data_IF_451675429680
#
_entry.id   IF_451675429680
#
_cell.length_a   1.000
_cell.length_b   1.000
_cell.length_c   1.000
_cell.angle_alpha   90.00
_cell.angle_beta   90.00
_cell.angle_gamma   90.00
#
_symmetry.space_group_name_H-M   'P 1'
#
loop_
_entity.id
_entity.type
_entity.pdbx_description
1 polymer ?
#
# COMPACT_ATOMS: atom_id res chain seq x y z
N UNK A 1 -40.57 -3.87 15.23
CA UNK A 1 -39.58 -3.13 14.46
C UNK A 1 -39.27 -1.74 15.23
N UNK A 2 -38.43 -1.16 15.82
CA UNK A 2 -38.11 0.24 16.15
C UNK A 2 -37.73 1.12 15.56
N UNK A 3 -38.36 2.54 15.27
CA UNK A 3 -38.29 3.51 14.74
C UNK A 3 -36.42 3.91 14.35
N UNK A 4 -35.73 3.20 15.46
CA UNK A 4 -34.12 3.83 15.16
C UNK A 4 -33.67 2.39 14.41
N UNK A 5 -34.37 1.33 13.90
CA UNK A 5 -33.68 0.59 13.07
C UNK A 5 -34.03 0.96 11.62
N UNK A 6 -35.00 1.62 11.43
CA UNK A 6 -34.95 2.51 9.93
C UNK A 6 -34.28 3.72 9.55
N UNK A 7 -34.01 4.54 10.64
CA UNK A 7 -33.14 5.37 10.63
C UNK A 7 -31.47 4.93 10.62
N UNK A 8 -31.23 3.98 11.21
CA UNK A 8 -30.02 3.50 11.04
C UNK A 8 -29.64 2.78 9.41
N UNK A 9 -30.56 2.38 8.91
CA UNK A 9 -30.93 1.58 7.42
C UNK A 9 -30.52 2.85 6.22
N UNK A 10 -31.27 3.77 6.67
CA UNK A 10 -31.02 5.16 5.68
C UNK A 10 -29.25 5.90 6.06
N UNK A 11 -29.18 5.83 7.01
CA UNK A 11 -27.77 6.13 7.33
C UNK A 11 -26.75 4.95 7.12
N UNK A 12 -26.61 4.06 6.42
CA UNK A 12 -25.56 2.95 6.28
C UNK A 12 -25.13 3.44 4.47
N UNK A 13 -26.06 4.12 3.82
CA UNK A 13 -25.36 4.80 2.54
C UNK A 13 -24.58 5.84 2.44
N UNK A 14 -25.00 6.62 3.25
CA UNK A 14 -24.47 7.81 3.46
C UNK A 14 -23.04 7.45 3.83
N UNK A 15 -22.46 6.47 5.17
CA UNK A 15 -21.69 6.29 5.70
C UNK A 15 -20.23 5.48 4.92
N UNK A 16 -21.40 4.82 4.20
CA UNK A 16 -21.04 3.53 3.30
C UNK A 16 -20.43 4.01 1.69
N UNK A 17 -20.51 5.26 1.45
CA UNK A 17 -20.20 6.34 0.38
C UNK A 17 -18.83 6.65 0.11
N UNK A 18 -18.29 6.79 1.15
CA UNK A 18 -16.53 7.02 0.66
C UNK A 18 -15.50 5.87 0.86
N UNK A 19 -16.02 4.67 1.55
CA UNK A 19 -15.34 3.20 1.64
C UNK A 19 -15.39 3.01 0.46
N UNK A 20 -16.73 3.14 -0.53
CA UNK A 20 -17.15 2.66 -1.77
C UNK A 20 -16.15 3.41 -2.96
N UNK A 21 -16.26 4.32 -2.76
CA UNK A 21 -15.43 5.45 -3.65
C UNK A 21 -14.04 5.49 -3.79
N UNK A 22 -12.86 5.03 -2.44
CA UNK A 22 -11.75 4.51 -2.22
C UNK A 22 -11.86 3.35 -3.20
N UNK A 23 -12.44 2.33 -2.91
CA UNK A 23 -12.69 0.83 -3.35
C UNK A 23 -12.36 1.36 -4.93
N UNK A 24 -13.63 2.54 -5.58
CA UNK A 24 -13.62 2.60 -7.25
C UNK A 24 -12.56 2.73 -7.50
N UNK A 25 -11.91 3.80 -6.63
CA UNK A 25 -10.55 4.85 -7.40
C UNK A 25 -8.79 3.69 -7.37
N UNK A 26 -9.07 3.31 -6.32
CA UNK A 26 -8.09 2.00 -6.35
C UNK A 26 -8.08 1.33 -7.32
N UNK A 27 -8.92 0.49 -7.23
CA UNK A 27 -9.59 -0.28 -8.31
C UNK A 27 -8.89 0.33 -10.21
N UNK A 28 -9.48 1.00 -9.87
CA UNK A 28 -9.23 1.86 -11.53
C UNK A 28 -7.64 2.00 -11.74
N UNK A 29 -6.54 2.67 -10.79
CA UNK A 29 -5.25 2.89 -10.89
C UNK A 29 -4.49 0.80 -10.62
N UNK A 30 -4.95 0.54 -9.74
CA UNK A 30 -4.56 -1.14 -9.81
C UNK A 30 -4.62 -1.96 -10.80
N UNK A 31 -6.30 -1.99 -11.77
CA UNK A 31 -5.94 -2.91 -12.92
C UNK A 31 -4.72 -2.31 -13.58
N UNK A 32 -4.61 -1.14 -13.90
CA UNK A 32 -3.81 -0.84 -14.58
C UNK A 32 -2.60 -1.19 -14.59
N UNK A 33 -1.81 -1.07 -13.04
CA UNK A 33 -0.67 -0.82 -12.91
C UNK A 33 -0.41 -2.41 -12.38
N UNK A 34 -1.09 -3.77 -12.16
CA UNK A 34 -1.56 -4.78 -12.37
C UNK A 34 -0.83 -5.50 -13.54
N UNK A 35 -1.14 -5.11 -14.96
CA UNK A 35 -0.92 -5.33 -15.97
C UNK A 35 0.58 -5.30 -16.26
N UNK A 36 0.92 -4.46 -16.00
CA UNK A 36 2.68 -4.23 -15.31
C UNK A 36 3.25 -4.97 -14.62
N UNK A 37 2.69 -5.15 -13.21
CA UNK A 37 2.71 -6.50 -12.21
C UNK A 37 3.20 -7.87 -12.37
N UNK A 38 2.04 -8.44 -13.18
CA UNK A 38 1.82 -9.33 -14.08
C UNK A 38 2.67 -9.87 -14.97
N UNK A 39 2.82 -8.78 -15.79
CA UNK A 39 3.83 -8.83 -17.36
C UNK A 39 4.77 -9.00 -16.56
N UNK A 40 5.76 -8.65 -15.72
CA UNK A 40 6.94 -8.62 -15.02
C UNK A 40 7.21 -9.75 -14.14
N UNK A 41 5.95 -10.40 -13.87
CA UNK A 41 6.41 -11.92 -12.96
C UNK A 41 6.48 -11.37 -11.26
N UNK A 42 5.86 -10.06 -10.73
CA UNK A 42 6.36 -9.63 -9.34
C UNK A 42 5.37 -9.20 -8.70
N UNK A 43 4.47 -10.38 -8.55
CA UNK A 43 2.78 -10.51 -7.97
C UNK A 43 2.85 -9.67 -6.51
N UNK A 44 4.24 -10.25 -6.10
CA UNK A 44 3.87 -10.19 -4.40
C UNK A 44 4.92 -8.75 -4.17
N UNK A 45 5.30 -7.98 -4.41
CA UNK A 45 6.11 -6.86 -4.53
C UNK A 45 5.01 -5.65 -3.65
N UNK A 46 3.53 -5.73 -4.67
CA UNK A 46 2.47 -4.74 -3.50
C UNK A 46 2.67 -5.14 -1.84
N UNK A 47 2.32 -6.28 -1.67
CA UNK A 47 1.89 -6.59 -0.32
C UNK A 47 3.02 -6.84 0.39
N UNK A 48 4.71 -6.89 -0.07
CA UNK A 48 5.68 -6.47 0.03
C UNK A 48 6.40 -5.16 0.79
N UNK A 49 6.15 -4.16 -0.17
CA UNK A 49 5.75 -2.84 0.39
C UNK A 49 5.09 -2.22 0.97
N UNK A 50 3.85 -3.09 1.41
CA UNK A 50 3.20 -2.41 2.13
C UNK A 50 3.54 -2.76 3.59
N UNK A 51 4.07 -4.15 3.52
CA UNK A 51 4.10 -4.13 5.06
C UNK A 51 5.40 -3.55 5.56
N UNK A 52 6.56 -3.39 4.45
CA UNK A 52 7.62 -2.30 4.73
C UNK A 52 6.96 -0.97 5.15
N UNK A 53 5.93 -0.74 4.03
CA UNK A 53 5.32 0.80 4.78
C UNK A 53 5.25 0.36 6.50
N UNK A 54 3.99 -0.21 6.65
CA UNK A 54 3.60 -0.84 8.26
C UNK A 54 5.06 -0.65 8.76
N UNK A 55 6.14 -1.50 8.81
CA UNK A 55 6.89 -1.46 9.55
C UNK A 55 7.70 -0.23 9.86
N UNK A 56 8.14 1.09 8.76
CA UNK A 56 7.97 2.38 8.91
C UNK A 56 7.74 3.13 9.98
N UNK A 57 6.14 2.92 9.68
CA UNK A 57 4.89 3.62 10.54
C UNK A 57 5.34 2.73 11.84
N UNK A 58 5.53 1.84 12.43
CA UNK A 58 5.59 1.21 13.68
C UNK A 58 7.08 1.57 14.11
N UNK A 59 7.97 1.89 13.45
CA UNK A 59 9.23 2.26 14.41
C UNK A 59 9.05 3.83 13.98
N UNK A 60 8.51 4.39 13.60
CA UNK A 60 7.79 5.95 13.95
C UNK A 60 7.58 6.05 15.36
N UNK A 61 6.51 5.02 15.65
CA UNK A 61 5.58 4.99 16.85
C UNK A 61 6.80 4.50 17.88
N UNK A 62 7.97 3.73 17.68
CA UNK A 62 8.52 3.03 18.42
C UNK A 62 9.52 4.31 18.79
N UNK A 63 9.73 5.41 18.22
CA UNK A 63 10.56 6.51 18.35
C UNK A 63 9.97 8.09 19.55
N UNK A 64 8.31 7.19 19.43
CA UNK A 64 7.76 8.31 20.52
C UNK A 64 6.91 9.06 19.55
N UNK A 65 6.83 8.95 18.65
CA UNK A 65 5.70 9.82 17.17
C UNK A 65 4.35 8.92 17.97
N UNK A 66 3.50 9.94 17.95
CA UNK A 66 1.47 9.70 18.68
C UNK A 66 0.83 9.31 16.95
N UNK A 67 0.26 8.04 17.15
CA UNK A 67 -0.74 7.68 16.13
C UNK A 67 -1.90 8.42 16.23
N UNK A 68 -2.13 9.21 15.09
CA UNK A 68 -3.85 10.50 14.81
C UNK A 68 -2.74 11.62 15.37
N UNK A 69 -2.24 12.16 16.15
CA UNK A 69 -1.06 13.81 16.47
C UNK A 69 0.03 13.04 15.36
N UNK A 70 0.76 12.84 15.20
CA UNK A 70 1.75 13.20 14.57
C UNK A 70 1.70 12.48 13.22
N UNK A 71 0.61 12.40 12.40
CA UNK A 71 0.11 11.76 11.19
C UNK A 71 1.36 12.17 10.19
N UNK A 72 2.17 13.43 10.02
CA UNK A 72 3.18 14.24 9.18
C UNK A 72 4.36 13.06 9.35
N UNK A 73 5.01 12.83 10.52
CA UNK A 73 5.73 12.12 11.07
C UNK A 73 5.77 10.58 10.22
N UNK A 74 4.73 10.27 10.83
CA UNK A 74 4.24 8.64 10.86
C UNK A 74 4.62 8.80 9.14
N UNK A 75 3.69 9.21 8.18
CA UNK A 75 3.61 9.07 6.86
C UNK A 75 5.39 9.54 6.36
N UNK A 76 6.03 10.40 6.59
CA UNK A 76 7.28 10.01 6.19
C UNK A 76 8.27 8.96 6.39
N UNK A 77 8.31 8.56 8.01
CA UNK A 77 8.67 7.35 7.91
C UNK A 77 8.31 6.17 6.80
N UNK A 78 7.00 6.09 6.88
CA UNK A 78 6.30 4.92 5.83
C UNK A 78 7.03 4.62 4.58
N UNK A 79 6.77 6.44 4.18
CA UNK A 79 7.17 6.72 2.73
C UNK A 79 8.77 6.37 2.65
N UNK A 80 9.74 6.44 3.64
CA UNK A 80 11.26 6.52 3.66
C UNK A 80 11.17 4.83 3.55
N UNK A 81 11.01 4.49 4.50
CA UNK A 81 10.81 2.81 4.08
C UNK A 81 9.93 2.14 3.10
N UNK A 82 9.35 2.49 2.21
CA UNK A 82 8.70 1.84 1.09
C UNK A 82 9.74 2.64 -0.14
N UNK A 83 10.16 3.60 0.15
CA UNK A 83 11.17 4.22 -0.84
C UNK A 83 12.46 3.61 -0.68
N UNK A 84 13.09 2.62 0.65
CA UNK A 84 14.19 1.88 0.62
C UNK A 84 13.44 0.62 0.29
N UNK A 85 12.71 0.53 0.58
CA UNK A 85 12.08 -1.08 -0.04
C UNK A 85 12.21 -1.26 -1.37
N UNK A 86 11.86 -0.79 -1.67
CA UNK A 86 11.69 -0.33 -3.04
C UNK A 86 13.63 -0.49 -4.19
N UNK A 87 13.56 0.51 -3.62
CA UNK A 87 15.24 0.33 -3.65
C UNK A 87 15.76 -1.10 -3.84
N UNK A 88 15.78 -1.97 -2.34
CA UNK A 88 16.21 -3.42 -2.63
C UNK A 88 15.23 -4.25 -3.27
N UNK A 89 14.35 -3.73 -3.95
CA UNK A 89 13.88 -5.43 -5.00
C UNK A 89 14.59 -4.57 -6.28
N UNK A 90 14.54 -2.96 -6.93
CA UNK A 90 15.75 -3.08 -7.80
C UNK A 90 16.93 -3.50 -8.14
N UNK A 91 17.65 -3.43 -6.96
CA UNK A 91 19.16 -3.94 -6.93
C UNK A 91 18.65 -5.46 -6.69
N UNK A 92 17.67 -6.11 -6.18
CA UNK A 92 18.12 -7.39 -6.46
C UNK A 92 17.74 -8.37 -7.49
N UNK A 93 16.78 -7.11 -8.18
CA UNK A 93 16.42 -7.65 -9.56
C UNK A 93 17.87 -8.10 -10.85
N UNK A 94 18.37 -9.27 -10.26
CA UNK A 94 19.64 -9.60 -10.72
C UNK A 94 19.05 -10.12 -12.34
N UNK A 95 20.29 -10.60 -13.63
CA UNK A 95 20.17 -11.04 -14.76
C UNK A 95 20.57 -12.20 -14.73
N UNK A 96 19.95 -13.50 -15.26
CA UNK A 96 20.54 -14.38 -14.74
C UNK A 96 20.10 -15.67 -13.84
N UNK A 97 18.98 -15.70 -13.50
CA UNK A 97 18.51 -16.09 -11.67
C UNK A 97 18.24 -17.43 -11.82
N UNK A 98 19.01 -18.09 -10.71
CA UNK A 98 18.56 -19.79 -9.79
C UNK A 98 17.74 -19.53 -9.32
N UNK A 99 17.03 -18.37 -8.80
CA UNK A 99 16.37 -18.11 -7.38
C UNK A 99 15.37 -17.61 -8.48
N UNK A 100 14.01 -17.60 -8.63
CA UNK A 100 12.86 -16.83 -8.50
C UNK A 100 12.54 -15.59 -7.93
N UNK A 101 12.83 -13.95 -8.66
CA UNK A 101 12.60 -12.84 -7.95
C UNK A 101 11.59 -13.04 -6.97
N UNK A 102 10.62 -13.30 -7.24
CA UNK A 102 9.29 -13.44 -6.48
C UNK A 102 9.61 -14.12 -5.25
N UNK A 103 10.50 -15.55 -5.11
CA UNK A 103 10.27 -15.98 -3.66
C UNK A 103 11.71 -14.81 -3.05
N UNK A 104 12.60 -14.14 -3.33
CA UNK A 104 13.31 -13.17 -2.55
C UNK A 104 12.09 -12.00 -1.98
N UNK A 105 10.93 -11.23 -2.69
CA UNK A 105 10.20 -10.81 -2.46
C UNK A 105 9.47 -11.60 -1.12
N UNK A 106 8.68 -12.47 -1.33
CA UNK A 106 8.09 -13.26 -0.04
C UNK A 106 8.47 -13.67 0.93
N UNK A 107 9.88 -13.90 1.12
CA UNK A 107 10.94 -13.70 2.21
C UNK A 107 10.71 -12.55 2.81
N UNK A 108 11.44 -11.35 2.08
CA UNK A 108 11.41 -10.12 2.70
C UNK A 108 9.77 -9.47 2.86
N UNK A 109 8.49 -10.06 2.48
CA UNK A 109 7.21 -9.98 3.13
C UNK A 109 7.59 -10.39 4.57
N UNK A 110 7.95 -12.01 4.33
CA UNK A 110 7.70 -12.53 5.83
C UNK A 110 8.95 -11.88 7.01
N UNK A 111 9.86 -11.61 6.54
CA UNK A 111 10.86 -11.09 7.75
C UNK A 111 10.00 -9.77 7.82
N UNK A 112 9.80 -8.67 7.18
CA UNK A 112 9.21 -7.65 7.25
C UNK A 112 7.76 -8.00 8.41
N UNK A 113 7.18 -8.64 8.12
CA UNK A 113 5.60 -8.95 8.55
C UNK A 113 6.30 -9.11 10.07
N UNK A 114 7.36 -10.02 10.34
CA UNK A 114 7.84 -10.85 11.89
C UNK A 114 8.69 -9.34 12.25
N UNK A 115 9.25 -8.63 11.96
CA UNK A 115 10.03 -7.76 12.11
C UNK A 115 9.17 -6.71 12.98
N UNK A 116 7.96 -6.19 12.42
CA UNK A 116 6.65 -5.35 13.04
C UNK A 116 6.04 -5.81 13.74
N UNK A 117 5.79 -6.96 14.32
CA UNK A 117 5.16 -7.27 15.21
C UNK A 117 6.33 -7.61 16.39
N UNK A 118 7.55 -7.98 15.71
CA UNK A 118 8.34 -7.98 17.30
C UNK A 118 8.65 -6.33 17.68
N UNK A 119 9.33 -5.59 16.86
CA UNK A 119 8.95 -4.29 16.82
C UNK A 119 7.74 -3.36 17.91
N UNK A 120 6.75 -3.79 17.55
CA UNK A 120 5.31 -3.15 17.84
C UNK A 120 5.11 -4.19 19.10
N UNK A 121 5.48 -5.50 19.91
CA UNK A 121 5.19 -5.45 21.32
C UNK A 121 6.55 -5.03 21.92
N UNK A 122 7.15 -4.49 21.46
CA UNK A 122 8.02 -3.45 22.72
C UNK A 122 7.39 -1.58 22.52
N UNK A 123 6.38 -1.28 21.89
CA UNK A 123 6.33 -0.43 22.17
C UNK A 123 4.97 -0.31 22.91
N UNK A 124 4.44 0.61 23.72
CA UNK A 124 3.00 0.66 24.31
C UNK A 124 1.71 0.70 23.90
N UNK A 125 1.63 0.26 22.89
CA UNK A 125 0.93 0.33 22.01
C UNK A 125 -0.07 -1.20 22.11
N UNK A 126 -1.63 -0.81 22.45
CA UNK A 126 -2.44 -1.89 22.62
C UNK A 126 -2.83 -2.60 21.16
N UNK A 127 -3.01 -4.09 21.54
CA UNK A 127 -3.40 -4.93 20.13
C UNK A 127 -4.36 -4.73 19.33
N UNK A 128 -5.28 -3.67 19.11
CA UNK A 128 -6.28 -3.00 18.41
C UNK A 128 -5.59 -1.99 17.68
N UNK A 129 -4.68 -1.30 18.42
CA UNK A 129 -4.15 -0.14 17.42
C UNK A 129 -2.99 -0.94 16.39
N UNK A 130 -2.72 -1.92 17.44
CA UNK A 130 -2.00 -3.17 16.17
C UNK A 130 -2.68 -3.39 14.95
N UNK A 131 -3.69 -3.83 14.97
CA UNK A 131 -4.56 -4.76 13.85
C UNK A 131 -4.70 -3.38 13.03
N UNK A 132 -5.03 -2.14 13.43
CA UNK A 132 -5.21 -1.06 12.44
C UNK A 132 -4.38 -0.85 11.44
N UNK A 133 -2.97 -0.43 12.15
CA UNK A 133 -1.61 -0.62 11.43
C UNK A 133 -1.16 -1.40 10.29
N UNK A 134 -2.11 -2.47 10.25
CA UNK A 134 -1.75 -3.92 9.58
C UNK A 134 -3.07 -4.13 8.43
N UNK A 135 -3.95 -3.93 8.69
CA UNK A 135 -4.67 -3.94 8.50
C UNK A 135 -5.46 -2.99 7.43
N UNK A 136 -5.19 -1.86 7.97
CA UNK A 136 -5.87 -0.85 7.04
C UNK A 136 -7.31 -0.30 7.83
N UNK A 137 -7.78 0.74 7.71
CA UNK A 137 -9.60 1.01 7.81
C UNK A 137 -10.19 1.36 6.55
N UNK A 138 -9.74 0.27 5.43
CA UNK A 138 -10.86 0.96 4.42
C UNK A 138 -12.77 1.39 4.90
N UNK A 139 -12.69 0.72 5.44
CA UNK A 139 -14.35 1.22 6.18
C UNK A 139 -14.72 2.43 7.34
N UNK A 140 -13.22 2.82 7.52
CA UNK A 140 -13.41 4.27 8.48
C UNK A 140 -13.18 5.23 7.41
N UNK A 141 -12.51 4.88 6.38
CA UNK A 141 -11.35 5.69 5.40
C UNK A 141 -12.49 7.20 5.47
N UNK A 142 -11.70 8.32 5.98
CA UNK A 142 -12.25 9.65 5.53
C UNK A 142 -11.85 10.18 4.21
N UNK A 143 -13.20 11.36 4.32
CA UNK A 143 -13.85 11.96 2.54
C UNK A 143 -11.92 12.80 2.38
N UNK A 144 -11.48 13.09 3.42
CA UNK A 144 -9.85 14.09 3.01
C UNK A 144 -9.36 13.18 2.43
N UNK A 145 -8.95 11.63 2.77
CA UNK A 145 -8.23 11.07 2.47
C UNK A 145 -8.00 10.33 1.06
N UNK A 146 -9.60 10.42 0.98
CA UNK A 146 -10.16 9.55 -0.52
C UNK A 146 -9.81 10.39 -1.42
N UNK A 147 -10.12 12.15 -1.38
CA UNK A 147 -9.82 13.23 -2.09
C UNK A 147 -8.44 13.42 -2.34
N UNK A 148 -7.54 12.99 -1.02
CA UNK A 148 -5.74 12.98 -1.50
C UNK A 148 -5.35 11.53 -2.00
N UNK A 149 -6.06 10.89 -2.14
CA UNK A 149 -5.87 9.70 -3.06
C UNK A 149 -6.23 9.69 -4.03
N UNK A 150 -7.12 9.97 -4.83
CA UNK A 150 -7.91 10.79 -5.66
C UNK A 150 -6.90 11.30 -6.56
N UNK A 151 -6.32 12.04 -6.23
CA UNK A 151 -5.63 13.24 -6.36
C UNK A 151 -4.17 12.71 -7.67
N UNK A 152 -3.87 11.95 -6.11
CA UNK A 152 -2.67 11.51 -6.19
C UNK A 152 -2.98 10.03 -7.58
N UNK A 153 -3.55 9.53 -7.33
CA UNK A 153 -3.84 8.61 -8.24
C UNK A 153 -4.03 8.62 -9.76
N UNK A 154 -5.17 9.86 -9.67
CA UNK A 154 -5.30 10.52 -11.19
C UNK A 154 -3.97 11.48 -11.84
N UNK A 155 -3.16 11.94 -10.94
CA UNK A 155 -1.49 12.35 -11.75
C UNK A 155 -1.30 11.32 -11.96
N UNK A 156 -0.78 9.86 -11.20
CA UNK A 156 0.02 9.24 -11.56
C UNK A 156 -0.78 8.02 -13.20
N UNK A 157 -1.98 8.43 -12.99
CA UNK A 157 -2.37 7.91 -14.06
C UNK A 157 -2.79 8.70 -15.56
N UNK A 158 -2.59 9.74 -15.02
CA UNK A 158 -2.39 10.81 -16.20
C UNK A 158 -0.69 10.46 -16.68
N UNK A 159 0.13 10.70 -16.11
CA UNK A 159 1.57 10.22 -16.25
C UNK A 159 1.69 8.67 -17.00
N UNK A 160 1.47 7.49 -16.31
CA UNK A 160 0.95 6.43 -17.08
C UNK A 160 0.54 6.40 -18.41
N UNK A 161 -0.60 7.43 -18.53
CA UNK A 161 -1.18 7.53 -20.12
C UNK A 161 -0.69 7.75 -20.89
N UNK A 162 0.72 9.38 -20.81
CA UNK A 162 1.33 10.13 -21.32
C UNK A 162 2.05 9.49 -21.64
N UNK A 163 2.59 8.22 -20.96
CA UNK A 163 3.93 7.68 -21.25
C UNK A 163 3.66 5.68 -21.83
N UNK A 164 2.04 5.80 -22.10
CA UNK A 164 1.84 4.31 -21.89
C UNK A 164 2.15 3.75 -22.83
N UNK A 165 2.97 3.85 -24.21
CA UNK A 165 3.76 3.29 -25.10
C UNK A 165 5.10 3.11 -24.31
N UNK A 166 5.73 3.14 -23.66
CA UNK A 166 7.52 3.13 -23.48
C UNK A 166 6.98 2.40 -22.37
N UNK A 167 6.16 2.54 -21.57
CA UNK A 167 5.82 2.00 -19.91
C UNK A 167 5.41 0.28 -20.97
N UNK A 168 4.49 -0.16 -21.66
CA UNK A 168 4.06 -1.61 -22.61
C UNK A 168 5.02 -1.85 -23.01
N UNK A 169 6.34 -1.28 -23.83
CA UNK A 169 7.31 -1.95 -24.41
C UNK A 169 8.26 -3.06 -23.66
N UNK A 170 8.69 -1.76 -22.64
CA UNK A 170 9.52 -2.19 -21.35
C UNK A 170 8.54 -2.89 -20.29
N UNK A 171 7.75 -3.34 -20.20
CA UNK A 171 6.69 -4.64 -19.38
C UNK A 171 6.58 -5.47 -20.38
N UNK A 172 6.26 -5.72 -21.65
CA UNK A 172 5.94 -6.93 -22.58
C UNK A 172 6.93 -7.52 -23.06
N UNK A 173 8.04 -6.34 -23.88
CA UNK A 173 9.44 -7.16 -24.47
C UNK A 173 10.72 -6.16 -23.85
N UNK A 174 11.51 -7.13 -22.67
CA UNK A 174 11.91 -6.45 -22.04
C UNK A 174 13.80 -6.72 -22.90
N UNK A 175 13.52 -7.47 -23.74
CA UNK A 175 14.73 -7.56 -24.80
C UNK A 175 14.84 -6.52 -26.55
N UNK A 176 13.66 -5.75 -26.68
CA UNK A 176 14.06 -4.55 -27.68
C UNK A 176 14.40 -3.44 -27.12
N UNK A 177 15.03 -3.54 -26.39
CA UNK A 177 15.50 -1.87 -25.64
C UNK A 177 16.98 -1.88 -25.35
N UNK A 178 17.77 -3.07 -26.15
CA UNK A 178 18.95 -2.86 -26.41
C UNK A 178 19.89 -2.14 -27.65
#
# INVERSE_FOLDING_TARGET
>A
MTVNNLEQIFYLPSTMMWPLAACVVLTGILVYLGVHVIARKVIFVDLALAQIAALGTVIGVLLGYEVGKDTTALYLYSLAFTIFGAFIFSVTRMRGEKVPHEAIIGIIYAVTFAATILVLSQSAIGPQELDHIIKGELLWVQKEVVIKASVIYALVGIFHYVFRKKFMLISLDPSGTE
#
